data_IF_304244887865
#
_entry.id   IF_304244887865
#
_cell.length_a   1.000
_cell.length_b   1.000
_cell.length_c   1.000
_cell.angle_alpha   90.00
_cell.angle_beta   90.00
_cell.angle_gamma   90.00
#
_symmetry.space_group_name_H-M   'P 1'
#
loop_
_entity.id
_entity.type
_entity.pdbx_description
1 polymer ?
#
# COMPACT_ATOMS: atom_id res chain seq x y z
N UNK A 1 -6.59 9.48 3.87
CA UNK A 1 -6.20 7.97 3.71
C UNK A 1 -7.29 7.08 4.09
N UNK A 2 -7.40 6.18 2.48
CA UNK A 2 -8.28 5.39 2.53
C UNK A 2 -7.87 4.30 3.30
N UNK A 3 -8.66 3.20 3.37
CA UNK A 3 -8.41 2.02 4.42
C UNK A 3 -7.34 1.13 3.58
N UNK A 4 -7.22 1.35 2.61
CA UNK A 4 -5.97 0.46 1.14
C UNK A 4 -4.74 0.65 1.85
N UNK A 5 -4.78 2.15 2.24
CA UNK A 5 -3.26 2.79 2.45
C UNK A 5 -2.62 2.59 3.30
N UNK A 6 -3.97 2.53 4.76
CA UNK A 6 -3.30 2.62 6.22
C UNK A 6 -2.71 0.50 6.06
N UNK A 7 -3.44 -0.42 5.35
CA UNK A 7 -3.42 -1.75 5.28
C UNK A 7 -1.97 -1.56 4.56
N UNK A 8 -1.73 -1.18 3.03
CA UNK A 8 -0.41 -1.18 2.38
C UNK A 8 0.83 -0.83 3.28
N UNK A 9 0.11 -0.07 4.41
CA UNK A 9 1.62 0.56 5.40
C UNK A 9 1.78 -0.47 6.30
N UNK A 10 0.92 -0.78 6.72
CA UNK A 10 0.88 -2.12 7.90
C UNK A 10 1.72 -3.01 7.03
N UNK A 11 0.90 -3.79 5.88
CA UNK A 11 1.58 -4.46 5.66
C UNK A 11 3.36 -4.26 5.76
N UNK A 12 4.13 -3.22 4.68
CA UNK A 12 5.03 -2.78 4.66
C UNK A 12 5.68 -3.08 6.08
N UNK A 13 5.32 -2.27 6.61
CA UNK A 13 5.89 -2.14 8.30
C UNK A 13 6.05 -3.70 8.78
N UNK A 14 5.06 -4.60 8.84
CA UNK A 14 5.39 -6.32 9.14
C UNK A 14 6.17 -7.06 8.28
N UNK A 15 6.20 -6.74 6.85
CA UNK A 15 7.28 -6.98 6.50
C UNK A 15 8.58 -6.40 6.57
N UNK A 16 9.19 -5.02 6.51
CA UNK A 16 10.09 -4.84 6.94
C UNK A 16 10.26 -5.43 8.84
N UNK A 17 9.80 -5.69 9.67
CA UNK A 17 10.42 -6.50 10.57
C UNK A 17 10.33 -7.82 10.65
N UNK A 18 10.19 -8.66 10.04
CA UNK A 18 10.17 -10.17 9.19
C UNK A 18 11.44 -9.98 8.82
N UNK A 19 11.66 -9.16 8.04
CA UNK A 19 13.25 -8.86 6.88
C UNK A 19 14.11 -9.02 8.06
N UNK A 20 13.96 -8.02 8.78
CA UNK A 20 15.35 -7.61 9.89
C UNK A 20 15.52 -8.92 11.06
N UNK A 21 14.12 -9.25 11.02
CA UNK A 21 14.22 -10.81 12.65
C UNK A 21 14.98 -11.83 11.61
N UNK A 22 14.55 -11.89 10.57
CA UNK A 22 15.48 -12.56 9.23
C UNK A 22 16.91 -13.06 9.33
N UNK A 23 17.25 -11.67 9.07
CA UNK A 23 18.56 -10.91 9.35
C UNK A 23 19.41 -11.78 10.19
N UNK A 24 18.50 -11.25 11.18
CA UNK A 24 19.07 -11.23 12.51
C UNK A 24 19.15 -13.16 13.32
N UNK A 25 18.06 -13.59 13.04
CA UNK A 25 17.95 -14.94 13.11
C UNK A 25 18.51 -15.82 11.99
N UNK A 26 19.08 -15.34 10.83
CA UNK A 26 19.58 -16.21 9.88
C UNK A 26 18.77 -16.77 9.08
N UNK A 27 17.40 -16.85 9.20
CA UNK A 27 16.19 -17.46 8.73
C UNK A 27 15.85 -16.87 7.26
N UNK A 28 16.11 -17.70 6.41
CA UNK A 28 15.91 -16.64 5.08
C UNK A 28 14.21 -17.22 4.72
N UNK A 29 13.51 -18.17 4.89
CA UNK A 29 11.91 -18.14 5.09
C UNK A 29 11.73 -16.57 5.57
N UNK A 30 11.81 -16.23 6.59
CA UNK A 30 11.40 -15.07 7.40
C UNK A 30 11.95 -14.00 6.54
N UNK A 31 13.06 -14.08 6.06
CA UNK A 31 13.74 -12.77 5.06
C UNK A 31 12.20 -12.52 3.75
N UNK A 32 12.56 -13.79 3.43
CA UNK A 32 11.68 -14.18 1.96
C UNK A 32 9.74 -13.58 2.01
N UNK A 33 9.55 -14.44 3.35
CA UNK A 33 8.11 -13.44 3.81
C UNK A 33 8.25 -12.36 4.13
N UNK A 34 9.02 -11.67 4.47
CA UNK A 34 9.33 -10.21 4.83
C UNK A 34 9.16 -9.57 3.50
N UNK A 35 10.00 -9.82 2.50
CA UNK A 35 10.11 -9.03 1.33
C UNK A 35 9.14 -9.60 0.26
N UNK A 36 7.93 -10.62 0.36
CA UNK A 36 7.23 -10.69 0.02
C UNK A 36 5.85 -9.52 0.64
N UNK A 37 5.92 -9.49 1.76
CA UNK A 37 4.78 -8.63 1.81
C UNK A 37 4.76 -7.64 2.39
N UNK A 38 5.84 -6.70 2.04
CA UNK A 38 6.63 -5.20 1.72
C UNK A 38 6.27 -5.28 0.13
N UNK A 39 6.01 -5.76 -1.05
CA UNK A 39 5.96 -5.88 -2.25
C UNK A 39 4.46 -5.80 -2.28
N UNK A 40 3.98 -6.76 -1.72
CA UNK A 40 2.51 -6.78 -1.47
C UNK A 40 1.70 -5.58 -0.96
N UNK A 41 2.60 -4.76 -0.03
CA UNK A 41 1.83 -3.67 0.29
C UNK A 41 2.32 -2.40 -0.52
N UNK A 42 3.17 -2.69 -1.19
CA UNK A 42 3.65 -1.80 -2.05
C UNK A 42 2.59 -1.29 -3.12
N UNK A 43 2.05 -2.73 -4.03
CA UNK A 43 1.60 -2.64 -4.87
C UNK A 43 0.04 -2.33 -4.37
N UNK A 44 -0.38 -2.58 -3.18
CA UNK A 44 -1.87 -2.34 -2.84
C UNK A 44 -1.53 -0.68 -2.76
N UNK A 45 -1.30 0.06 -2.19
CA UNK A 45 -0.94 1.16 -1.56
C UNK A 45 -0.71 2.24 -3.23
N UNK A 46 -0.17 1.88 -3.95
CA UNK A 46 -0.11 2.12 -5.38
C UNK A 46 -1.37 2.34 -5.88
N UNK A 47 -2.42 1.08 -5.88
CA UNK A 47 -3.76 0.52 -6.10
C UNK A 47 -4.95 1.36 -5.63
N UNK A 48 -4.06 1.69 -4.40
CA UNK A 48 -5.75 2.82 -3.57
C UNK A 48 -5.27 4.01 -4.01
N UNK A 49 -3.98 4.69 -4.48
CA UNK A 49 -3.80 5.79 -4.74
C UNK A 49 -4.23 6.30 -6.11
N UNK A 50 -4.05 4.93 -7.28
CA UNK A 50 -4.52 5.41 -8.39
C UNK A 50 -6.29 5.63 -8.19
N UNK A 51 -6.69 4.76 -7.52
CA UNK A 51 -8.18 4.26 -7.65
C UNK A 51 -8.50 5.80 -6.29
N UNK A 52 -8.12 6.67 -6.10
CA UNK A 52 -8.42 7.67 -5.57
C UNK A 52 -8.37 8.88 -6.66
N UNK A 53 -6.86 9.25 -7.23
CA UNK A 53 -7.30 10.11 -8.07
C UNK A 53 -7.81 10.00 -9.01
N UNK A 54 -8.19 8.70 -9.69
CA UNK A 54 -8.97 8.78 -10.39
C UNK A 54 -10.87 9.23 -10.25
N UNK A 55 -10.85 8.60 -8.78
CA UNK A 55 -12.25 9.18 -7.75
C UNK A 55 -12.43 10.84 -8.15
N UNK A 56 -10.79 11.93 -7.23
CA UNK A 56 -11.47 12.79 -7.50
C UNK A 56 -11.67 13.58 -8.74
N UNK A 57 -11.16 13.20 -9.41
CA UNK A 57 -11.00 13.96 -11.09
C UNK A 57 -12.27 13.38 -11.68
N UNK A 58 -13.01 13.01 -11.12
CA UNK A 58 -14.54 12.51 -11.93
C UNK A 58 -15.18 13.56 -10.94
N UNK A 59 -15.07 13.39 -9.70
CA UNK A 59 -15.86 14.10 -8.51
C UNK A 59 -16.05 15.47 -9.39
N UNK A 60 -14.17 16.14 -9.23
CA UNK A 60 -14.27 17.41 -10.14
C UNK A 60 -14.62 17.96 -10.97
N UNK A 61 -14.99 17.03 -11.84
CA UNK A 61 -15.88 16.86 -13.32
C UNK A 61 -17.73 16.93 -13.04
N UNK A 62 -17.60 16.53 -12.18
CA UNK A 62 -19.34 16.21 -11.60
C UNK A 62 -19.18 17.62 -10.93
N UNK A 63 -18.80 18.30 -10.00
CA UNK A 63 -19.10 19.83 -9.27
C UNK A 63 -19.20 20.64 -10.56
N UNK A 64 -18.32 20.17 -11.77
CA UNK A 64 -18.05 21.33 -12.41
C UNK A 64 -19.09 21.72 -13.59
N UNK A 65 -19.59 20.46 -13.96
CA UNK A 65 -21.16 20.57 -15.01
C UNK A 65 -22.34 20.51 -13.90
N UNK A 66 -22.20 20.60 -12.32
CA UNK A 66 -23.60 21.23 -11.85
C UNK A 66 -23.68 22.17 -11.40
N UNK A 67 -22.78 23.30 -11.63
CA UNK A 67 -22.76 24.79 -11.75
C UNK A 67 -22.96 25.65 -12.66
N UNK A 68 -22.90 24.75 -13.80
CA UNK A 68 -23.74 25.29 -15.59
C UNK A 68 -25.24 25.51 -15.47
#
# INVERSE_FOLDING_TARGET
MNRDEIKGKAEKAKGYVKDKAGEILNNPDLEAEGEAERVAGTVREGYGKAKRTVREGIEDIADEAEQQ
#
